data_IF_483114725817
#
_entry.id   IF_483114725817
#
_cell.length_a   1.000
_cell.length_b   1.000
_cell.length_c   1.000
_cell.angle_alpha   90.00
_cell.angle_beta   90.00
_cell.angle_gamma   90.00
#
_symmetry.space_group_name_H-M   'P 1'
#
loop_
_entity.id
_entity.type
_entity.pdbx_description
1 polymer ?
#
# COMPACT_ATOMS: atom_id res chain seq x y z
N UNK A 1 3.51 45.74 -9.09
CA UNK A 1 5.12 44.96 -8.49
C UNK A 1 4.93 43.84 -9.09
N UNK A 2 5.14 43.59 -9.61
CA UNK A 2 5.58 41.68 -9.99
C UNK A 2 7.04 41.21 -9.11
N UNK A 3 7.25 40.57 -8.19
CA UNK A 3 8.61 39.55 -7.86
C UNK A 3 8.59 38.22 -8.93
N UNK A 4 9.03 39.29 -10.16
CA UNK A 4 10.14 38.49 -11.14
C UNK A 4 11.38 38.03 -10.21
N UNK A 5 11.81 36.54 -10.06
CA UNK A 5 12.42 35.55 -9.45
C UNK A 5 13.17 35.15 -9.73
N UNK A 6 14.45 34.44 -10.17
CA UNK A 6 15.15 33.32 -10.84
C UNK A 6 15.13 31.89 -10.47
N UNK A 7 13.63 30.74 -10.63
CA UNK A 7 13.66 30.43 -10.52
C UNK A 7 12.63 29.06 -11.41
N UNK A 8 13.26 29.25 -12.62
CA UNK A 8 12.00 28.77 -13.60
C UNK A 8 13.33 27.85 -14.33
N UNK A 9 13.70 26.86 -13.83
CA UNK A 9 14.48 25.92 -14.54
C UNK A 9 14.37 24.45 -14.25
N UNK A 10 13.32 23.96 -14.92
CA UNK A 10 13.57 22.22 -16.04
C UNK A 10 13.47 21.35 -14.52
N UNK A 11 12.02 21.14 -14.50
CA UNK A 11 11.58 20.08 -13.99
C UNK A 11 10.66 19.92 -12.54
N UNK A 12 9.81 18.43 -12.78
CA UNK A 12 9.00 18.55 -11.48
C UNK A 12 9.67 17.58 -10.37
N UNK A 13 9.11 17.37 -9.40
CA UNK A 13 9.91 16.77 -7.88
C UNK A 13 10.89 15.66 -8.54
N UNK A 14 10.01 15.13 -9.39
CA UNK A 14 10.32 13.74 -9.65
C UNK A 14 11.88 13.81 -10.47
N UNK A 15 11.98 14.81 -10.88
CA UNK A 15 13.41 15.30 -11.62
C UNK A 15 14.07 15.91 -10.70
N UNK A 16 13.83 16.82 -10.15
CA UNK A 16 15.08 17.24 -8.57
C UNK A 16 15.07 15.85 -7.83
N UNK A 17 14.48 15.15 -7.42
CA UNK A 17 14.93 14.08 -6.41
C UNK A 17 16.08 12.88 -7.83
N UNK A 18 16.26 12.98 -8.68
CA UNK A 18 17.29 12.17 -10.12
C UNK A 18 18.50 13.17 -10.12
N UNK A 19 18.46 14.61 -9.83
CA UNK A 19 19.86 15.61 -9.87
C UNK A 19 20.50 14.89 -8.61
N UNK A 20 19.93 14.27 -7.40
CA UNK A 20 21.08 13.41 -6.32
C UNK A 20 22.41 12.72 -6.70
N UNK A 21 22.66 12.22 -5.42
CA UNK A 21 24.07 11.13 -6.32
C UNK A 21 23.15 9.97 -6.35
N UNK A 22 23.19 8.72 -7.22
CA UNK A 22 22.64 7.77 -7.31
C UNK A 22 23.09 6.81 -6.48
N UNK A 23 22.55 6.13 -5.76
CA UNK A 23 22.19 5.12 -4.37
C UNK A 23 21.48 4.14 -5.33
N UNK A 24 22.07 2.47 -5.12
CA UNK A 24 21.73 1.11 -5.25
C UNK A 24 20.04 1.63 -6.34
N UNK A 25 20.38 0.90 -7.58
CA UNK A 25 19.48 0.43 -8.59
C UNK A 25 19.02 1.68 -8.65
N UNK A 26 19.49 2.51 -8.86
CA UNK A 26 18.74 3.67 -9.91
C UNK A 26 17.34 4.44 -9.68
N UNK A 27 16.81 3.86 -8.39
CA UNK A 27 15.47 4.38 -7.93
C UNK A 27 15.71 5.17 -6.92
N UNK A 28 16.92 5.05 -6.24
CA UNK A 28 16.96 5.97 -4.57
C UNK A 28 18.53 6.90 -5.29
N UNK A 29 18.35 8.33 -4.33
CA UNK A 29 19.01 9.32 -4.82
C UNK A 29 18.97 9.82 -3.40
N UNK A 30 20.58 10.67 -3.05
CA UNK A 30 20.94 11.14 -2.08
C UNK A 30 20.62 12.51 -2.58
N UNK A 31 20.30 13.47 -1.90
CA UNK A 31 19.96 15.06 -1.95
C UNK A 31 20.67 15.72 -0.63
N UNK A 32 21.38 16.68 -1.50
CA UNK A 32 22.13 17.48 -0.13
C UNK A 32 21.03 18.17 0.46
N UNK A 33 21.54 19.27 1.19
CA UNK A 33 20.53 20.13 2.28
C UNK A 33 19.51 20.79 1.58
N UNK A 34 20.27 21.21 -0.11
CA UNK A 34 20.07 22.42 -0.69
C UNK A 34 19.04 21.84 -1.41
N UNK A 35 19.24 20.56 -2.34
CA UNK A 35 18.67 19.62 -3.03
C UNK A 35 16.94 19.40 -2.62
N UNK A 36 17.60 18.73 -1.27
CA UNK A 36 15.99 18.48 -0.48
C UNK A 36 15.68 19.81 -0.38
N UNK A 37 15.75 20.55 0.36
CA UNK A 37 14.67 22.02 0.31
C UNK A 37 14.16 22.67 -0.96
N UNK A 38 14.15 21.90 -1.79
CA UNK A 38 14.16 22.73 -2.98
C UNK A 38 13.45 21.86 -3.91
N UNK A 39 12.88 20.23 -3.45
CA UNK A 39 12.59 19.29 -3.36
C UNK A 39 10.95 19.64 -2.97
N UNK A 40 11.34 19.98 -1.54
CA UNK A 40 9.65 20.47 -0.14
C UNK A 40 9.44 21.63 -0.97
N UNK A 41 9.77 22.50 -1.35
CA UNK A 41 9.40 23.63 -1.85
C UNK A 41 8.57 23.76 -2.99
N UNK A 42 8.79 22.12 -3.97
CA UNK A 42 8.45 22.00 -5.40
C UNK A 42 7.23 21.40 -5.26
N UNK A 43 7.55 20.01 -3.92
CA UNK A 43 6.31 19.41 -3.69
C UNK A 43 5.03 20.16 -3.43
N UNK A 44 5.14 21.57 -2.45
CA UNK A 44 4.01 22.17 -2.52
C UNK A 44 2.85 22.49 -3.59
N UNK A 45 3.36 22.12 -5.14
CA UNK A 45 2.47 22.43 -6.19
C UNK A 45 2.52 21.02 -6.94
N UNK A 46 3.36 20.50 -7.18
CA UNK A 46 3.78 19.21 -8.09
C UNK A 46 2.72 17.77 -7.10
N UNK A 47 2.35 17.18 -8.25
CA UNK A 47 1.15 16.10 -7.20
C UNK A 47 2.10 14.86 -7.09
N UNK A 48 3.37 15.01 -7.26
CA UNK A 48 3.97 13.51 -7.10
C UNK A 48 3.57 12.81 -6.02
N UNK A 49 3.06 11.51 -5.83
CA UNK A 49 2.30 10.92 -4.87
C UNK A 49 3.19 10.36 -3.79
N UNK A 50 3.36 10.51 -2.42
CA UNK A 50 4.00 10.19 -1.37
C UNK A 50 3.17 9.26 -1.03
N UNK A 51 4.16 8.07 -0.52
CA UNK A 51 3.53 6.79 0.04
C UNK A 51 4.35 6.31 1.55
N UNK A 52 5.27 6.89 1.70
CA UNK A 52 6.15 6.60 2.58
C UNK A 52 7.79 7.66 3.92
N UNK A 53 8.05 7.50 4.45
CA UNK A 53 9.01 8.00 4.96
C UNK A 53 10.03 6.95 6.54
N UNK A 54 11.04 6.73 6.65
CA UNK A 54 11.77 6.13 7.37
C UNK A 54 13.11 6.55 7.42
N UNK A 55 13.82 6.20 8.43
CA UNK A 55 15.46 6.62 8.81
C UNK A 55 16.13 5.20 8.62
N UNK A 56 17.34 4.92 8.38
CA UNK A 56 18.44 3.77 8.78
C UNK A 56 19.45 4.41 9.69
N UNK A 57 19.47 5.31 10.43
CA UNK A 57 20.50 5.72 11.58
C UNK A 57 21.41 6.56 10.34
N UNK A 58 21.43 6.87 9.67
CA UNK A 58 22.58 7.93 8.81
C UNK A 58 21.87 9.12 7.70
N UNK A 59 20.43 8.75 7.35
CA UNK A 59 19.86 9.24 6.70
C UNK A 59 18.35 9.12 6.82
N UNK A 60 17.26 9.91 6.58
CA UNK A 60 15.91 9.97 6.11
C UNK A 60 15.63 9.77 4.55
N UNK A 61 14.67 8.97 4.67
CA UNK A 61 14.31 8.38 3.31
C UNK A 61 12.68 9.06 2.60
N UNK A 62 12.67 9.39 1.70
CA UNK A 62 11.07 9.43 1.55
C UNK A 62 10.43 9.18 0.63
N UNK A 63 9.70 7.96 0.29
CA UNK A 63 9.47 7.21 -0.77
C UNK A 63 8.07 7.69 -1.60
N UNK A 64 8.07 8.06 -3.33
CA UNK A 64 7.37 8.24 -4.23
C UNK A 64 7.51 7.69 -5.16
N UNK A 65 5.94 7.83 -5.57
CA UNK A 65 5.82 6.44 -7.11
C UNK A 65 5.73 7.18 -8.28
N UNK A 66 6.60 7.67 -9.32
CA UNK A 66 6.39 8.81 -10.67
C UNK A 66 5.46 7.40 -11.51
N UNK A 67 4.54 7.98 -12.30
CA UNK A 67 3.71 7.36 -12.68
C UNK A 67 2.97 6.56 -12.00
N UNK A 68 2.60 6.75 -10.92
CA UNK A 68 2.72 5.65 -9.91
C UNK A 68 2.86 4.27 -9.86
N UNK A 69 3.82 4.09 -10.37
CA UNK A 69 4.30 2.66 -10.60
C UNK A 69 5.64 2.15 -10.55
N UNK A 70 6.48 3.50 -10.82
CA UNK A 70 7.92 3.79 -10.52
C UNK A 70 7.88 4.28 -9.04
N UNK A 71 8.83 3.81 -8.08
CA UNK A 71 9.57 3.80 -7.50
C UNK A 71 10.43 4.60 -7.24
N UNK A 72 10.25 5.27 -6.16
CA UNK A 72 11.33 6.91 -6.62
C UNK A 72 11.48 7.41 -5.26
N UNK A 73 13.02 7.05 -4.58
CA UNK A 73 12.71 7.33 -2.77
C UNK A 73 14.59 8.32 -3.30
N UNK A 74 13.72 9.82 -2.02
CA UNK A 74 14.58 10.55 -1.89
C UNK A 74 15.71 10.42 -0.66
N UNK A 75 16.71 10.66 -0.52
CA UNK A 75 17.66 10.39 0.73
C UNK A 75 17.94 11.98 1.25
N UNK A 76 18.03 12.25 2.37
CA UNK A 76 18.69 13.36 3.19
C UNK A 76 19.20 12.86 4.62
N UNK A 77 21.21 13.23 4.42
CA UNK A 77 21.49 13.31 5.84
C UNK A 77 21.09 14.14 6.93
N UNK A 78 20.44 13.67 7.65
CA UNK A 78 19.66 15.26 8.95
C UNK A 78 21.71 16.25 9.36
N UNK A 79 21.27 17.27 9.59
CA UNK A 79 22.43 18.37 9.61
C UNK A 79 22.16 18.33 11.35
N UNK A 80 23.02 17.73 12.52
CA UNK A 80 22.66 17.89 13.96
C UNK A 80 21.66 17.46 14.11
N UNK A 81 21.51 15.99 13.41
CA UNK A 81 19.72 15.38 14.05
C UNK A 81 18.51 15.69 13.23
N UNK A 82 18.48 17.00 12.35
CA UNK A 82 17.91 17.68 11.54
C UNK A 82 17.67 17.78 10.38
N UNK A 83 15.77 17.38 9.49
CA UNK A 83 15.87 18.05 8.31
C UNK A 83 14.66 18.52 8.39
N UNK A 84 14.49 18.95 7.18
CA UNK A 84 13.48 19.87 6.62
C UNK A 84 11.86 18.83 6.25
N UNK A 85 11.13 19.13 7.31
CA UNK A 85 9.81 18.36 6.92
C UNK A 85 9.45 18.13 6.13
N UNK A 86 8.27 16.82 5.35
CA UNK A 86 7.70 16.95 4.08
C UNK A 86 6.37 17.26 4.96
N UNK A 87 5.70 17.06 6.22
CA UNK A 87 4.53 17.25 6.90
C UNK A 87 3.41 18.51 6.32
N UNK A 88 4.12 19.42 6.02
CA UNK A 88 3.76 20.48 5.91
C UNK A 88 3.19 20.63 4.42
N UNK A 89 3.56 20.08 3.82
CA UNK A 89 3.74 20.02 2.04
C UNK A 89 2.52 18.93 1.75
N UNK A 90 2.71 17.89 2.68
CA UNK A 90 2.26 16.40 2.47
C UNK A 90 1.63 15.81 3.69
N UNK A 91 0.63 16.21 3.81
CA UNK A 91 0.39 15.89 5.54
C UNK A 91 0.40 14.01 5.74
N UNK A 92 0.08 13.54 5.06
CA UNK A 92 0.33 11.73 5.05
C UNK A 92 2.35 11.91 5.86
N UNK A 93 3.17 12.12 5.55
CA UNK A 93 3.81 12.40 6.53
C UNK A 93 4.28 12.60 7.60
N UNK A 94 3.07 13.20 8.20
CA UNK A 94 3.08 13.53 9.59
C UNK A 94 3.45 12.09 10.49
N UNK A 95 3.09 11.35 10.42
CA UNK A 95 2.86 10.00 10.88
C UNK A 95 4.31 9.50 10.79
N UNK A 96 4.57 9.29 9.64
CA UNK A 96 6.36 8.64 9.69
C UNK A 96 7.61 9.33 9.93
N UNK A 97 7.75 10.87 9.95
CA UNK A 97 8.19 12.09 10.80
C UNK A 97 8.69 12.10 12.19
N UNK A 98 6.78 11.92 12.96
CA UNK A 98 7.04 11.26 14.23
C UNK A 98 7.70 10.13 14.90
N UNK A 99 7.29 8.94 13.82
CA UNK A 99 8.25 7.53 13.81
C UNK A 99 9.56 7.61 14.12
N UNK A 100 10.13 8.56 13.23
CA UNK A 100 11.33 8.73 13.12
C UNK A 100 12.09 9.46 14.20
N UNK A 101 11.43 10.53 14.51
CA UNK A 101 11.71 11.00 15.91
C UNK A 101 11.46 10.23 16.65
N UNK A 102 10.78 9.60 17.04
CA UNK A 102 10.65 8.79 18.36
C UNK A 102 11.85 7.39 18.05
N UNK A 103 12.04 6.77 16.89
CA UNK A 103 13.30 5.85 17.32
C UNK A 103 14.68 5.77 17.10
N UNK A 104 14.96 7.35 16.17
CA UNK A 104 15.88 7.71 15.75
C UNK A 104 16.37 9.23 16.23
N UNK A 105 15.94 10.28 16.82
CA UNK A 105 15.65 11.24 17.37
C UNK A 105 16.02 12.33 16.29
N UNK A 106 15.81 11.82 15.13
CA UNK A 106 15.67 12.73 14.06
C UNK A 106 14.64 13.40 14.12
N UNK A 107 14.80 15.12 13.60
CA UNK A 107 13.54 16.03 13.92
C UNK A 107 13.49 16.92 12.73
N UNK A 108 12.58 16.72 12.75
CA UNK A 108 11.51 16.91 11.33
C UNK A 108 10.89 18.97 11.56
N UNK A 109 11.52 19.39 10.77
CA UNK A 109 11.60 20.97 11.14
C UNK A 109 10.84 21.56 9.99
N UNK A 110 9.73 22.49 10.65
CA UNK A 110 8.45 22.53 10.19
C UNK A 110 7.04 21.63 9.79
N UNK A 111 7.19 20.43 10.35
CA UNK A 111 6.82 19.15 10.81
C UNK A 111 5.47 19.77 11.23
N UNK A 112 3.75 19.02 10.86
CA UNK A 112 2.75 19.68 11.26
C UNK A 112 2.75 19.55 12.96
N UNK A 113 3.15 18.00 13.25
CA UNK A 113 2.93 17.72 14.62
C UNK A 113 4.22 17.23 14.90
N UNK A 114 4.95 17.44 15.96
CA UNK A 114 5.58 16.42 16.38
C UNK A 114 5.83 16.07 17.97
N UNK A 115 4.54 15.67 17.96
CA UNK A 115 4.34 15.22 19.48
C UNK A 115 4.71 13.63 19.29
N UNK A 116 5.08 13.16 20.55
CA UNK A 116 5.60 11.54 20.42
C UNK A 116 4.31 10.89 19.44
N UNK A 117 4.59 9.70 19.21
CA UNK A 117 3.54 8.67 18.58
C UNK A 117 3.41 7.37 19.06
N UNK A 118 5.04 6.75 19.57
CA UNK A 118 4.75 5.22 19.91
C UNK A 118 5.13 5.03 21.23
N UNK A 119 6.21 6.13 21.66
CA UNK A 119 6.18 5.85 23.31
C UNK A 119 4.90 6.36 23.60
N UNK A 120 4.21 5.31 24.32
CA UNK A 120 2.84 5.91 25.56
C UNK A 120 3.23 5.78 26.67
N UNK A 121 4.96 6.12 27.45
CA UNK A 121 5.09 6.23 28.41
C UNK A 121 5.67 4.72 28.93
N UNK A 122 6.06 4.22 28.29
CA UNK A 122 6.63 2.71 28.78
C UNK A 122 7.73 2.01 28.36
N UNK A 123 8.56 2.99 27.38
CA UNK A 123 9.92 2.86 27.44
C UNK A 123 10.49 3.25 28.07
N UNK A 124 11.83 2.30 28.19
CA UNK A 124 13.17 2.93 28.91
C UNK A 124 14.43 3.22 28.69
N UNK A 125 14.20 3.51 27.27
CA UNK A 125 15.39 4.00 26.54
C UNK A 125 14.74 5.60 25.17
N UNK A 126 15.13 6.68 25.34
CA UNK A 126 14.96 6.98 24.04
C UNK A 126 15.67 7.12 22.95
N UNK A 127 14.87 6.70 21.77
CA UNK A 127 15.74 7.14 20.59
C UNK A 127 16.45 5.27 20.44
N UNK A 128 15.57 4.43 20.76
CA UNK A 128 16.15 3.36 20.91
C UNK A 128 16.76 2.36 19.40
N UNK A 129 16.54 3.23 18.48
CA UNK A 129 17.54 2.70 17.77
C UNK A 129 18.73 4.32 16.76
N UNK A 130 18.43 5.01 17.79
CA UNK A 130 19.68 6.05 17.72
C UNK A 130 20.92 5.42 18.11
N UNK A 131 21.85 6.33 17.62
CA UNK A 131 23.64 6.06 17.99
C UNK A 131 23.64 5.85 19.52
N UNK A 132 23.11 6.94 20.29
CA UNK A 132 23.04 6.92 21.55
C UNK A 132 21.79 6.27 22.34
N UNK A 133 21.33 5.66 22.79
CA UNK A 133 20.35 5.50 23.49
C UNK A 133 20.04 6.30 25.26
N UNK A 134 19.17 7.17 25.25
CA UNK A 134 19.45 7.75 26.61
C UNK A 134 18.41 7.30 27.46
N UNK A 135 18.50 7.09 29.04
CA UNK A 135 17.60 6.27 29.84
C UNK A 135 16.20 7.72 29.38
N UNK A 136 15.42 7.21 29.51
CA UNK A 136 13.40 8.05 29.89
C UNK A 136 13.88 8.83 30.77
N UNK A 137 14.05 10.47 30.34
CA UNK A 137 14.32 11.06 32.01
C UNK A 137 12.75 11.36 32.54
N UNK A 138 11.62 11.20 31.67
CA UNK A 138 10.17 11.23 32.51
C UNK A 138 9.74 10.95 31.49
N UNK A 139 8.55 9.97 32.22
CA UNK A 139 7.12 9.98 30.77
C UNK A 139 6.71 10.76 29.89
N UNK A 140 6.24 10.75 29.08
CA UNK A 140 6.01 11.54 27.99
C UNK A 140 4.43 12.22 28.31
N UNK A 141 4.37 13.55 28.67
CA UNK A 141 2.96 14.03 29.58
C UNK A 141 1.76 13.27 28.87
N UNK A 142 0.86 13.61 29.54
CA UNK A 142 -0.52 12.68 29.12
C UNK A 142 -0.75 13.65 27.49
N UNK A 143 -1.52 12.97 26.59
CA UNK A 143 -0.99 13.75 25.08
C UNK A 143 -1.59 15.06 25.27
N UNK A 144 -0.90 16.17 24.60
CA UNK A 144 -2.04 17.46 24.80
C UNK A 144 -2.78 17.16 23.18
N UNK A 145 -4.16 16.70 23.45
CA UNK A 145 -5.18 16.90 22.58
C UNK A 145 -5.36 18.41 21.89
N UNK A 146 -5.08 18.61 20.86
CA UNK A 146 -5.70 19.84 20.39
C UNK A 146 -7.36 20.68 20.72
N UNK A 147 -7.31 21.51 21.65
CA UNK A 147 -8.06 22.32 22.21
C UNK A 147 -9.26 22.50 21.22
N UNK A 148 -10.43 22.23 21.30
CA UNK A 148 -11.62 22.16 20.27
C UNK A 148 -12.69 23.61 20.50
N UNK A 149 -12.66 24.73 19.73
CA UNK A 149 -13.60 25.69 19.55
C UNK A 149 -15.31 25.36 20.26
N UNK A 150 -15.42 25.63 21.31
CA UNK A 150 -16.90 26.05 21.53
C UNK A 150 -17.35 25.14 22.78
N UNK A 151 -16.13 23.91 23.59
CA UNK A 151 -17.03 23.47 24.38
C UNK A 151 -17.54 22.21 24.47
N UNK A 152 -17.44 21.78 23.50
CA UNK A 152 -18.54 20.33 23.33
C UNK A 152 -18.14 19.15 24.41
N UNK A 153 -19.07 18.15 24.08
CA UNK A 153 -18.83 16.58 24.61
C UNK A 153 -17.92 16.05 23.85
N UNK A 154 -16.73 15.95 24.75
CA UNK A 154 -15.62 14.49 24.02
C UNK A 154 -16.41 13.13 24.12
N UNK A 155 -16.12 12.57 23.38
CA UNK A 155 -16.32 10.71 23.24
C UNK A 155 -14.88 10.49 22.69
N UNK A 156 -14.00 9.47 24.22
CA UNK A 156 -13.19 8.74 23.88
C UNK A 156 -13.53 6.95 23.55
N UNK A 157 -13.01 6.58 22.64
CA UNK A 157 -12.89 5.44 22.02
C UNK A 157 -11.90 4.21 21.86
N UNK A 158 -11.26 3.72 22.59
CA UNK A 158 -9.74 2.60 23.03
C UNK A 158 -9.43 2.81 24.07
N UNK A 159 -8.08 2.41 23.92
CA UNK A 159 -7.45 2.25 23.19
C UNK A 159 -7.61 0.44 23.12
N UNK A 160 -8.53 0.33 23.81
CA UNK A 160 -8.72 -1.46 24.12
C UNK A 160 -10.06 -1.36 24.08
N UNK A 161 -11.11 -1.74 23.26
CA UNK A 161 -12.69 -1.37 22.72
C UNK A 161 -13.48 -2.89 22.27
N UNK A 162 -12.70 -4.24 22.49
CA UNK A 162 -12.68 -5.22 22.38
C UNK A 162 -12.84 -5.71 21.25
N UNK A 163 -12.89 -4.30 20.12
CA UNK A 163 -12.88 -4.74 18.64
C UNK A 163 -11.68 -5.26 18.04
N UNK A 164 -12.17 -5.75 16.53
CA UNK A 164 -10.90 -6.84 15.99
C UNK A 164 -9.93 -5.95 15.61
N UNK A 165 -10.11 -4.23 15.12
CA UNK A 165 -9.06 -3.60 14.69
C UNK A 165 -7.78 -3.04 15.13
N UNK A 166 -6.55 -2.61 14.54
CA UNK A 166 -5.53 -2.29 15.67
C UNK A 166 -5.83 -1.43 16.44
N UNK A 167 -5.37 -1.51 18.03
CA UNK A 167 -5.85 -1.00 19.03
C UNK A 167 -5.38 0.69 18.58
N UNK A 168 -5.79 1.60 18.82
CA UNK A 168 -6.29 3.00 18.79
C UNK A 168 -6.91 3.68 19.46
N UNK A 169 -6.55 5.08 19.94
CA UNK A 169 -7.16 5.57 21.28
C UNK A 169 -7.95 6.94 20.23
N UNK A 170 -9.28 6.65 19.37
CA UNK A 170 -9.69 7.68 18.82
C UNK A 170 -10.86 8.79 19.59
N UNK A 171 -10.38 10.13 19.41
CA UNK A 171 -11.01 11.14 20.17
C UNK A 171 -11.93 11.98 19.18
N UNK A 172 -12.93 12.14 19.36
CA UNK A 172 -14.17 12.69 19.07
C UNK A 172 -14.89 14.04 19.75
N UNK A 173 -14.43 15.04 19.06
CA UNK A 173 -15.39 16.33 19.48
C UNK A 173 -16.83 16.63 19.24
N UNK A 174 -17.92 16.82 19.99
CA UNK A 174 -19.25 16.85 19.56
C UNK A 174 -19.93 17.61 19.47
N UNK A 175 -19.92 18.60 18.54
CA UNK A 175 -20.84 19.73 18.11
C UNK A 175 -22.53 19.74 18.44
N UNK A 176 -23.24 19.16 19.62
CA UNK A 176 -24.33 18.63 19.60
C UNK A 176 -24.50 17.24 19.04
N UNK A 177 -25.54 16.97 18.76
CA UNK A 177 -25.58 15.28 18.82
C UNK A 177 -25.30 14.13 17.51
N UNK A 178 -25.27 15.17 16.32
CA UNK A 178 -25.17 14.92 14.89
C UNK A 178 -23.94 15.53 14.44
N UNK A 179 -23.08 16.05 14.94
CA UNK A 179 -21.47 16.67 14.05
C UNK A 179 -21.11 16.66 15.18
N UNK A 180 -19.45 16.54 14.12
CA UNK A 180 -18.29 16.44 14.64
C UNK A 180 -17.58 16.93 14.54
N UNK A 181 -17.24 17.44 15.17
CA UNK A 181 -16.19 19.50 15.08
C UNK A 181 -15.03 18.82 15.09
N UNK A 182 -14.41 17.77 15.17
CA UNK A 182 -12.68 17.45 15.56
C UNK A 182 -13.10 15.71 16.09
N UNK A 183 -12.08 15.15 15.16
CA UNK A 183 -11.54 13.44 15.30
C UNK A 183 -10.06 13.78 15.01
N UNK A 184 -9.66 13.42 16.43
CA UNK A 184 -8.16 12.90 16.75
C UNK A 184 -7.79 10.87 17.07
N UNK A 185 -7.02 10.96 16.07
CA UNK A 185 -6.64 9.02 16.61
C UNK A 185 -5.05 9.22 16.82
N UNK A 186 -5.12 8.47 17.87
CA UNK A 186 -3.77 8.46 18.98
C UNK A 186 -3.71 6.80 18.57
N UNK A 187 -2.46 6.32 16.94
CA UNK A 187 -2.25 4.82 17.24
C UNK A 187 -0.67 4.78 18.02
N UNK A 188 -0.29 3.47 17.34
CA UNK A 188 1.13 3.59 18.11
C UNK A 188 0.65 2.06 18.86
N UNK A 189 0.02 1.95 19.58
CA UNK A 189 0.27 0.85 20.40
C UNK A 189 0.09 -0.51 19.97
N UNK A 190 0.17 -0.58 18.79
CA UNK A 190 0.44 -2.36 18.04
C UNK A 190 1.93 -1.84 17.47
N UNK A 191 2.68 -1.52 18.05
CA UNK A 191 4.10 -1.01 17.10
C UNK A 191 4.98 -2.33 18.42
N UNK A 192 5.52 -2.69 16.95
CA UNK A 192 6.38 -4.67 17.27
C UNK A 192 7.96 -4.29 17.03
N UNK A 193 8.27 -2.84 16.44
CA UNK A 193 9.77 -2.53 16.27
C UNK A 193 9.88 -3.59 14.65
N UNK A 194 9.01 -3.77 14.08
CA UNK A 194 9.42 -5.07 12.93
C UNK A 194 10.47 -4.82 11.97
N UNK A 195 10.47 -3.30 11.76
CA UNK A 195 12.09 -2.52 10.96
C UNK A 195 13.36 -3.10 11.52
N UNK A 196 13.11 -2.73 13.24
CA UNK A 196 14.34 -3.35 13.34
C UNK A 196 14.66 -4.94 13.79
N UNK A 197 13.69 -5.24 13.80
CA UNK A 197 14.36 -6.91 13.95
C UNK A 197 14.07 -7.54 12.80
N UNK A 198 13.81 -6.82 11.39
CA UNK A 198 14.37 -7.05 9.94
C UNK A 198 15.79 -7.36 10.31
N UNK A 199 16.48 -6.30 10.92
CA UNK A 199 17.89 -6.39 10.89
C UNK A 199 18.55 -7.66 11.48
N UNK A 200 19.62 -8.16 10.07
CA UNK A 200 20.44 -9.64 10.95
C UNK A 200 19.67 -10.87 10.07
N UNK A 201 18.52 -10.63 10.06
CA UNK A 201 17.58 -11.66 9.31
C UNK A 201 18.07 -12.54 8.18
N UNK A 202 18.29 -13.64 8.02
CA UNK A 202 18.28 -13.89 6.75
C UNK A 202 17.05 -13.98 5.78
N UNK A 203 16.84 -13.88 4.76
CA UNK A 203 16.31 -13.34 3.52
C UNK A 203 14.95 -14.49 3.63
N UNK A 204 15.46 -15.96 4.15
CA UNK A 204 13.97 -16.43 4.42
C UNK A 204 13.09 -16.17 5.73
N UNK A 205 13.81 -15.86 6.96
CA UNK A 205 13.32 -15.29 7.99
C UNK A 205 12.25 -14.10 8.14
N UNK A 206 13.76 -13.37 7.46
CA UNK A 206 13.10 -11.38 6.82
C UNK A 206 11.32 -11.87 6.21
N UNK A 207 11.67 -12.87 5.21
CA UNK A 207 10.34 -12.69 4.71
C UNK A 207 8.98 -13.19 5.44
N UNK A 208 9.19 -14.48 6.38
CA UNK A 208 8.00 -14.81 6.93
C UNK A 208 7.97 -13.63 8.15
N UNK A 209 8.90 -12.68 8.74
CA UNK A 209 8.56 -11.49 9.60
C UNK A 209 7.84 -10.91 8.68
N UNK A 210 8.19 -10.07 7.66
CA UNK A 210 6.95 -9.39 6.18
C UNK A 210 5.67 -9.72 6.44
N UNK A 211 5.30 -11.21 6.52
CA UNK A 211 4.15 -11.44 6.16
C UNK A 211 3.34 -11.78 7.88
N UNK A 212 3.67 -11.29 8.74
CA UNK A 212 3.24 -10.89 9.79
C UNK A 212 2.94 -9.57 10.28
N UNK A 213 3.60 -8.32 9.47
CA UNK A 213 3.42 -7.05 9.46
C UNK A 213 1.95 -6.35 9.45
N UNK A 214 1.38 -6.86 8.57
CA UNK A 214 -0.23 -6.57 8.66
C UNK A 214 -0.89 -7.88 8.42
N UNK A 215 -2.22 -7.85 9.58
CA UNK A 215 -3.06 -8.58 9.40
C UNK A 215 -4.27 -8.74 8.01
N UNK A 216 -4.13 -9.33 7.26
CA UNK A 216 -5.08 -9.90 5.58
C UNK A 216 -3.98 -8.59 4.32
N UNK A 217 -2.37 -9.25 5.09
CA UNK A 217 -2.08 -8.41 3.28
C UNK A 217 -0.65 -9.13 3.39
N UNK A 218 -0.76 -10.36 4.37
CA UNK A 218 0.69 -11.36 4.58
C UNK A 218 0.89 -11.65 3.25
N UNK A 219 0.74 -11.97 2.34
CA UNK A 219 0.76 -12.23 0.92
C UNK A 219 1.45 -10.94 -0.09
N UNK A 220 1.24 -9.95 0.39
CA UNK A 220 1.26 -8.69 0.00
C UNK A 220 2.98 -8.26 0.26
N UNK A 221 2.86 -8.54 1.53
CA UNK A 221 4.06 -8.03 2.88
C UNK A 221 4.94 -8.97 2.22
N UNK A 222 5.02 -10.31 1.96
CA UNK A 222 6.18 -11.27 1.66
C UNK A 222 6.29 -10.53 0.07
N UNK A 223 5.64 -10.30 -0.88
CA UNK A 223 6.09 -10.68 -2.00
C UNK A 223 6.53 -9.08 -2.34
N UNK A 224 6.25 -8.36 -1.65
CA UNK A 224 7.03 -6.82 -1.54
C UNK A 224 8.75 -7.24 -1.30
N UNK A 225 8.94 -7.80 0.22
CA UNK A 225 9.90 -7.95 0.70
C UNK A 225 10.91 -8.89 -0.45
N UNK A 226 10.25 -10.40 -0.85
CA UNK A 226 10.53 -10.83 -2.16
C UNK A 226 11.41 -10.28 -3.25
N UNK A 227 10.31 -9.11 -3.72
CA UNK A 227 10.61 -8.59 -4.81
C UNK A 227 11.88 -7.50 -4.33
N UNK A 228 11.76 -7.24 -3.29
CA UNK A 228 13.19 -5.60 -2.84
C UNK A 228 14.67 -6.90 -2.66
N UNK A 229 14.45 -8.03 -2.47
CA UNK A 229 15.19 -9.08 -2.21
C UNK A 229 16.66 -9.51 -3.54
N UNK A 230 15.44 -9.91 -4.04
CA UNK A 230 15.01 -10.44 -5.97
C UNK A 230 15.75 -8.93 -6.51
N UNK A 231 15.63 -7.70 -6.83
CA UNK A 231 15.85 -6.87 -7.06
C UNK A 231 17.72 -6.37 -6.47
N UNK A 232 18.05 -6.63 -5.53
CA UNK A 232 19.24 -6.16 -4.33
C UNK A 232 19.81 -7.18 -4.77
N UNK A 233 19.59 -9.00 -5.16
CA UNK A 233 20.75 -10.03 -5.91
C UNK A 233 20.61 -9.97 -7.17
N UNK A 234 19.89 -9.19 -7.80
CA UNK A 234 20.00 -9.14 -8.88
C UNK A 234 19.50 -10.66 -10.12
N UNK A 235 18.84 -11.27 -8.90
CA UNK A 235 17.78 -12.78 -8.99
C UNK A 235 16.71 -12.86 -10.56
N UNK A 236 16.95 -13.80 -11.11
CA UNK A 236 16.02 -13.75 -12.26
C UNK A 236 14.45 -14.51 -11.62
N UNK A 237 13.50 -14.84 -11.73
CA UNK A 237 12.44 -14.34 -11.01
C UNK A 237 11.75 -15.72 -12.29
N UNK A 238 11.43 -17.15 -11.99
CA UNK A 238 10.51 -17.95 -12.79
C UNK A 238 8.86 -17.15 -13.13
N UNK A 239 8.72 -17.24 -14.01
CA UNK A 239 6.95 -16.87 -14.55
C UNK A 239 6.37 -18.06 -13.53
N UNK A 240 6.96 -19.13 -13.30
CA UNK A 240 5.67 -19.78 -12.29
C UNK A 240 5.48 -19.32 -11.06
N UNK A 241 6.71 -18.61 -10.58
CA UNK A 241 6.78 -18.18 -9.44
C UNK A 241 6.24 -16.79 -9.59
N UNK A 242 6.53 -15.79 -10.64
CA UNK A 242 5.03 -14.61 -10.82
C UNK A 242 3.95 -15.06 -10.75
N UNK A 243 3.22 -16.20 -11.51
CA UNK A 243 1.85 -16.71 -11.37
C UNK A 243 1.56 -17.12 -10.02
N UNK A 244 2.51 -18.18 -9.44
CA UNK A 244 2.27 -18.37 -7.88
C UNK A 244 2.06 -17.22 -6.99
N UNK A 245 2.35 -16.21 -6.89
CA UNK A 245 2.66 -14.79 -6.23
C UNK A 245 1.33 -14.37 -6.61
N UNK A 246 1.21 -13.88 -7.93
CA UNK A 246 -0.48 -13.63 -8.03
C UNK A 246 -1.16 -14.07 -7.80
N UNK A 247 -1.68 -15.50 -7.76
CA UNK A 247 -2.49 -16.05 -7.23
C UNK A 247 -2.98 -16.30 -5.75
N UNK A 248 -1.71 -16.26 -4.96
CA UNK A 248 -2.14 -16.00 -4.04
C UNK A 248 -2.53 -14.76 -3.10
N UNK A 249 -2.22 -13.69 -3.92
CA UNK A 249 -2.42 -11.94 -3.89
C UNK A 249 -3.70 -11.84 -4.11
N UNK A 250 -4.56 -12.47 -5.06
CA UNK A 250 -5.51 -12.70 -5.58
C UNK A 250 -6.25 -13.44 -4.60
N UNK A 251 -6.12 -14.37 -4.20
CA UNK A 251 -6.76 -15.45 -2.68
C UNK A 251 -7.30 -14.37 -1.57
N UNK A 252 -6.13 -13.59 -1.56
CA UNK A 252 -5.88 -12.73 -0.15
C UNK A 252 -6.76 -11.29 -0.91
N UNK A 253 -6.69 -10.65 -1.43
CA UNK A 253 -7.29 -10.05 -2.01
C UNK A 253 -8.56 -10.07 -2.05
N UNK A 254 -9.19 -11.29 -2.58
CA UNK A 254 -10.65 -11.74 -2.18
C UNK A 254 -10.84 -11.72 -0.51
N UNK A 255 -10.68 -12.48 0.45
CA UNK A 255 -10.63 -11.97 1.68
C UNK A 255 -10.27 -10.88 2.13
N UNK A 256 -9.67 -10.36 1.91
CA UNK A 256 -9.93 -8.80 2.28
C UNK A 256 -10.53 -7.86 1.91
N UNK A 257 -11.10 -7.89 1.09
CA UNK A 257 -12.48 -7.42 0.15
C UNK A 257 -13.87 -7.75 1.29
N UNK A 258 -13.97 -9.11 1.29
CA UNK A 258 -15.08 -9.38 1.97
C UNK A 258 -14.65 -9.07 3.53
N UNK A 259 -13.85 -9.18 4.16
CA UNK A 259 -13.64 -8.17 5.01
C UNK A 259 -13.92 -6.75 5.79
N UNK A 260 -13.81 -6.21 4.71
CA UNK A 260 -13.99 -4.69 4.31
C UNK A 260 -15.66 -4.34 4.34
N UNK A 261 -15.90 -5.15 2.87
CA UNK A 261 -17.63 -4.96 2.90
C UNK A 261 -17.95 -5.71 3.95
N UNK A 262 -18.27 -6.74 4.58
CA UNK A 262 -18.64 -7.34 6.10
C UNK A 262 -18.48 -6.00 7.13
N UNK A 263 -17.57 -5.34 7.67
CA UNK A 263 -16.94 -4.41 8.18
C UNK A 263 -18.25 -3.11 8.18
N UNK A 264 -18.10 -3.15 7.14
CA UNK A 264 -18.69 -2.08 6.59
C UNK A 264 -20.59 -1.92 6.45
N UNK A 265 -20.59 -3.03 6.38
CA UNK A 265 -22.19 -3.18 6.07
C UNK A 265 -22.84 -3.28 7.66
N UNK A 266 -21.76 -4.19 8.78
CA UNK A 266 -21.89 -4.34 9.87
C UNK A 266 -22.25 -2.47 10.38
N UNK A 267 -21.27 -1.98 10.13
CA UNK A 267 -21.48 -0.33 11.42
C UNK A 267 -22.56 0.00 10.07
N UNK A 268 -22.94 -0.38 9.24
CA UNK A 268 -24.21 0.50 8.56
C UNK A 268 -25.63 -0.63 9.02
N UNK A 269 -25.34 -1.15 9.96
CA UNK A 269 -26.39 -1.81 10.15
C UNK A 269 -27.31 -3.23 9.45
N UNK A 270 -26.46 -3.32 8.00
CA UNK A 270 -26.93 -3.93 7.22
C UNK A 270 -26.30 -5.88 7.69
N UNK A 271 -26.73 -6.42 8.77
CA UNK A 271 -26.36 -7.36 9.15
C UNK A 271 -26.28 -8.50 7.98
N UNK A 272 -27.21 -8.82 7.93
CA UNK A 272 -27.33 -9.91 6.94
C UNK A 272 -26.32 -9.91 5.85
N UNK A 273 -26.01 -8.77 5.19
CA UNK A 273 -25.29 -8.73 4.28
C UNK A 273 -23.74 -8.80 4.88
N UNK A 274 -23.59 -8.57 6.25
CA UNK A 274 -21.99 -8.48 7.10
C UNK A 274 -22.41 -10.03 6.97
N UNK A 275 -22.94 -10.90 7.39
CA UNK A 275 -23.19 -12.37 7.53
C UNK A 275 -22.39 -12.79 6.39
N UNK A 276 -23.14 -13.20 5.20
CA UNK A 276 -22.71 -13.50 3.79
C UNK A 276 -21.15 -13.12 3.64
N UNK A 277 -20.49 -12.03 3.85
CA UNK A 277 -19.24 -12.09 3.26
C UNK A 277 -18.54 -12.92 4.72
N UNK A 278 -18.88 -12.39 5.92
CA UNK A 278 -18.08 -13.44 7.05
C UNK A 278 -17.96 -14.93 6.45
N UNK A 279 -19.40 -14.95 6.20
CA UNK A 279 -18.98 -16.72 6.05
C UNK A 279 -18.24 -17.01 5.00
N UNK A 280 -18.80 -16.01 3.78
CA UNK A 280 -17.75 -16.55 2.30
C UNK A 280 -16.14 -16.26 2.66
N UNK A 281 -15.55 -15.10 3.40
CA UNK A 281 -14.45 -15.13 3.83
C UNK A 281 -14.25 -16.14 4.65
N UNK A 282 -14.77 -16.85 5.66
CA UNK A 282 -14.37 -17.88 6.36
C UNK A 282 -13.78 -18.60 5.48
N UNK A 283 -15.07 -19.50 4.50
CA UNK A 283 -14.49 -20.48 3.97
C UNK A 283 -13.73 -20.60 3.14
N UNK A 284 -13.71 -18.83 2.46
CA UNK A 284 -11.74 -19.13 1.55
C UNK A 284 -10.86 -19.60 2.47
N UNK A 285 -10.73 -18.61 3.91
CA UNK A 285 -9.71 -18.96 4.73
C UNK A 285 -9.70 -20.16 5.65
N UNK A 286 -10.47 -21.03 5.26
CA UNK A 286 -10.73 -22.45 5.99
C UNK A 286 -10.19 -23.34 4.21
N UNK A 287 -10.86 -22.98 3.53
CA UNK A 287 -10.25 -23.41 2.17
C UNK A 287 -8.55 -23.03 2.15
N UNK A 288 -7.68 -22.45 2.42
CA UNK A 288 -6.27 -21.92 2.39
C UNK A 288 -6.03 -22.56 4.01
N UNK A 289 -6.59 -22.93 5.01
CA UNK A 289 -6.20 -23.58 5.94
C UNK A 289 -5.79 -25.44 5.78
N UNK A 290 -7.35 -25.59 4.82
CA UNK A 290 -6.51 -26.96 4.91
C UNK A 290 -5.52 -27.38 3.59
N UNK A 291 -5.36 -26.52 2.86
CA UNK A 291 -4.36 -26.79 1.51
C UNK A 291 -3.04 -26.10 1.84
N UNK A 292 -3.25 -25.38 2.89
CA UNK A 292 -1.61 -24.81 2.71
C UNK A 292 -1.07 -24.50 4.08
N UNK A 293 -1.96 -25.53 5.56
CA UNK A 293 -1.76 -25.35 7.28
C UNK A 293 -1.65 -23.76 7.02
N UNK A 294 -2.12 -22.99 6.43
CA UNK A 294 -2.12 -21.12 7.15
C UNK A 294 -3.33 -20.44 6.70
N UNK A 295 -4.50 -20.31 7.38
CA UNK A 295 -5.63 -19.32 7.19
C UNK A 295 -5.51 -18.56 6.59
N UNK A 296 -4.00 -17.95 6.34
CA UNK A 296 -3.73 -16.27 6.14
C UNK A 296 -2.42 -16.08 5.27
N UNK A 297 -2.44 -16.81 4.48
CA UNK A 297 -1.68 -17.64 3.88
C UNK A 297 0.01 -16.99 3.90
N UNK A 298 0.23 -17.29 5.15
CA UNK A 298 1.63 -17.23 5.94
C UNK A 298 2.66 -18.63 5.01
N UNK A 299 3.87 -17.68 5.20
CA UNK A 299 5.40 -18.48 4.98
C UNK A 299 4.83 -19.40 3.31
N UNK A 300 3.68 -19.17 2.41
CA UNK A 300 3.82 -19.37 1.21
C UNK A 300 4.68 -18.62 0.13
N UNK A 301 4.78 -17.31 0.21
CA UNK A 301 5.94 -16.58 -0.70
C UNK A 301 7.58 -16.82 0.00
N UNK A 302 8.07 -17.27 -0.79
CA UNK A 302 9.65 -17.40 -0.64
C UNK A 302 10.14 -16.35 -1.94
N UNK A 303 11.68 -15.86 -1.45
CA UNK A 303 12.61 -15.40 -2.82
C UNK A 303 13.09 -16.70 -3.48
N UNK A 304 13.52 -15.72 -5.00
CA UNK A 304 14.34 -16.90 -5.27
C UNK A 304 15.50 -17.08 -4.87
N UNK A 305 16.49 -18.31 -4.55
CA UNK A 305 17.98 -17.76 -4.21
C UNK A 305 18.68 -17.59 -5.25
N UNK A 306 20.02 -17.14 -5.15
CA UNK A 306 20.81 -16.86 -5.78
C UNK A 306 21.84 -18.68 -6.75
N UNK A 307 21.12 -19.43 -6.42
CA UNK A 307 22.06 -21.14 -6.82
C UNK A 307 20.59 -21.57 -7.15
N UNK A 308 19.42 -20.85 -7.54
CA UNK A 308 18.12 -21.44 -8.19
C UNK A 308 17.61 -22.38 -7.17
N UNK A 309 17.89 -21.95 -5.74
CA UNK A 309 16.43 -22.49 -5.10
C UNK A 309 15.01 -21.98 -5.67
N UNK A 310 14.67 -23.30 -5.75
CA UNK A 310 13.09 -22.63 -6.48
C UNK A 310 12.19 -21.50 -5.70
N UNK A 311 12.04 -20.47 -5.31
CA UNK A 311 11.12 -19.27 -5.14
C UNK A 311 9.07 -20.16 -4.59
N UNK A 312 8.96 -19.44 -4.72
CA UNK A 312 7.26 -20.24 -4.62
C UNK A 312 6.49 -20.92 -5.61
N UNK A 313 6.18 -21.83 -5.86
CA UNK A 313 5.49 -22.86 -6.65
C UNK A 313 6.56 -23.53 -7.64
N UNK A 314 7.20 -24.63 -7.22
CA UNK A 314 7.50 -25.61 -8.37
C UNK A 314 6.34 -26.70 -8.57
N UNK A 315 6.40 -27.25 -9.68
CA UNK A 315 5.08 -28.02 -10.54
C UNK A 315 3.85 -28.64 -9.66
N UNK A 316 4.10 -28.91 -8.27
CA UNK A 316 2.68 -29.71 -7.44
C UNK A 316 2.68 -28.54 -6.84
N UNK A 317 3.02 -27.64 -6.06
CA UNK A 317 3.02 -26.08 -5.57
C UNK A 317 2.32 -25.18 -6.24
N UNK A 318 2.80 -24.99 -7.46
CA UNK A 318 2.01 -24.49 -8.47
C UNK A 318 0.43 -25.28 -8.43
N UNK A 319 0.21 -26.24 -8.95
CA UNK A 319 -0.83 -27.05 -9.24
C UNK A 319 -1.98 -26.85 -8.27
N UNK A 320 -1.49 -26.91 -6.92
CA UNK A 320 -2.11 -26.28 -5.86
C UNK A 320 -2.68 -25.49 -5.77
N UNK A 321 -1.88 -24.33 -5.73
CA UNK A 321 -2.37 -22.70 -5.64
C UNK A 321 -3.52 -22.62 -6.96
N UNK A 322 -3.17 -22.88 -8.04
CA UNK A 322 -3.78 -23.03 -9.30
C UNK A 322 -5.46 -23.76 -8.71
N UNK A 323 -5.63 -24.64 -8.11
CA UNK A 323 -6.52 -25.49 -7.85
C UNK A 323 -7.63 -24.83 -6.75
N UNK A 324 -6.81 -24.03 -5.58
CA UNK A 324 -7.51 -23.44 -4.66
C UNK A 324 -7.93 -22.28 -5.26
N UNK A 325 -7.44 -21.76 -6.09
CA UNK A 325 -7.99 -20.59 -6.63
C UNK A 325 -8.62 -19.85 -7.33
N UNK A 326 -9.08 -21.46 -8.05
CA UNK A 326 -10.29 -21.93 -8.96
C UNK A 326 -11.58 -22.07 -8.24
N UNK A 327 -11.03 -22.93 -6.84
CA UNK A 327 -12.42 -23.52 -5.51
C UNK A 327 -12.81 -22.17 -5.09
N UNK A 328 -11.83 -21.49 -5.05
CA UNK A 328 -12.14 -19.36 -4.16
C UNK A 328 -13.21 -18.85 -5.39
N UNK A 329 -12.62 -18.83 -6.21
CA UNK A 329 -13.54 -18.02 -7.46
C UNK A 329 -15.11 -18.84 -7.45
N UNK A 330 -14.52 -20.29 -7.60
CA UNK A 330 -16.23 -21.30 -7.78
C UNK A 330 -17.18 -21.07 -6.50
N UNK A 331 -16.92 -21.06 -5.49
CA UNK A 331 -16.87 -20.87 -3.90
C UNK A 331 -17.75 -19.08 -4.17
N UNK A 332 -17.35 -18.00 -4.60
CA UNK A 332 -17.19 -17.11 -4.76
C UNK A 332 -19.01 -16.78 -5.81
N UNK A 333 -18.32 -17.06 -6.52
CA UNK A 333 -19.63 -17.50 -7.88
C UNK A 333 -20.67 -17.66 -7.48
N UNK A 334 -20.72 -18.90 -6.66
CA UNK A 334 -21.73 -19.75 -6.22
C UNK A 334 -22.82 -18.63 -5.29
N UNK A 335 -21.92 -18.08 -4.14
CA UNK A 335 -22.80 -17.37 -3.35
C UNK A 335 -22.95 -15.89 -3.74
N UNK A 336 -22.52 -15.44 -4.53
CA UNK A 336 -22.71 -13.85 -5.04
C UNK A 336 -24.16 -13.38 -5.59
N UNK A 337 -25.22 -14.49 -5.90
CA UNK A 337 -26.34 -14.26 -5.69
C UNK A 337 -26.65 -14.00 -4.15
N UNK A 338 -26.08 -14.67 -3.35
CA UNK A 338 -27.20 -14.27 -1.90
C UNK A 338 -26.59 -12.88 -1.73
N UNK A 339 -25.25 -12.63 -1.44
CA UNK A 339 -24.86 -11.39 -1.47
C UNK A 339 -25.09 -10.38 -2.01
N UNK A 340 -25.62 -10.40 -3.12
CA UNK A 340 -26.36 -9.81 -4.33
C UNK A 340 -27.50 -9.04 -3.66
N UNK A 341 -28.24 -10.03 -3.08
CA UNK A 341 -29.71 -9.70 -2.55
C UNK A 341 -29.52 -9.36 -1.39
N UNK A 342 -28.46 -9.34 -0.48
CA UNK A 342 -28.93 -8.69 0.57
C UNK A 342 -27.92 -7.60 0.70
N UNK A 343 -27.21 -7.00 -0.56
CA UNK A 343 -26.68 -5.27 -0.97
C UNK A 343 -28.08 -4.36 -1.35
N UNK A 344 -29.20 -4.86 -1.94
CA UNK A 344 -30.21 -4.56 -2.42
C UNK A 344 -31.08 -4.02 -1.37
N UNK A 345 -30.66 -4.31 0.29
CA UNK A 345 -31.42 -4.11 1.32
C UNK A 345 -31.38 -2.36 1.96
N UNK A 346 -33.13 -2.41 1.65
CA UNK A 346 -33.52 -1.24 2.06
C UNK A 346 -32.71 -0.15 3.08
N UNK A 347 -32.41 1.05 2.83
CA UNK A 347 -31.79 1.65 3.50
C UNK A 347 -30.12 1.53 3.90
N UNK A 348 -29.18 0.77 3.15
CA UNK A 348 -27.93 0.91 3.32
C UNK A 348 -27.43 2.01 2.31
N UNK A 349 -27.93 2.30 1.49
CA UNK A 349 -27.97 3.49 0.46
C UNK A 349 -28.16 4.63 1.41
N UNK A 350 -28.71 5.05 1.67
CA UNK A 350 -29.05 6.13 2.91
C UNK A 350 -28.00 5.85 3.84
N UNK A 351 -27.51 5.30 4.71
CA UNK A 351 -26.84 5.36 5.67
C UNK A 351 -25.00 5.55 5.21
N UNK A 352 -24.98 4.99 4.03
CA UNK A 352 -23.60 5.03 3.17
C UNK A 352 -23.41 6.05 2.50
N UNK A 353 -24.79 6.49 1.20
CA UNK A 353 -23.88 7.10 0.57
C UNK A 353 -24.03 9.03 0.88
N UNK A 354 -22.84 9.62 0.36
CA UNK A 354 -22.42 10.69 1.13
C UNK A 354 -21.88 11.24 1.92
N UNK A 355 -21.17 10.23 2.54
CA UNK A 355 -19.77 9.73 3.97
C UNK A 355 -19.20 10.04 3.33
N UNK A 356 -18.04 10.51 3.91
CA UNK A 356 -16.58 10.27 4.06
C UNK A 356 -16.00 10.83 2.43
N UNK A 357 -17.00 11.91 2.01
CA UNK A 357 -16.68 12.53 1.21
C UNK A 357 -15.21 12.86 0.53
N UNK A 358 -13.90 12.71 -0.22
CA UNK A 358 -12.71 12.53 -0.20
C UNK A 358 -13.03 13.56 -1.33
N UNK A 359 -12.03 15.11 -1.83
CA UNK A 359 -11.91 15.33 -2.66
C UNK A 359 -10.83 14.92 -3.52
N UNK A 360 -10.45 15.36 -5.01
CA UNK A 360 -9.83 14.60 -5.50
C UNK A 360 -8.17 15.46 -5.17
N UNK A 361 -7.95 16.20 -4.66
CA UNK A 361 -7.20 17.07 -4.66
C UNK A 361 -6.36 16.68 -2.98
N UNK A 362 -7.34 16.47 -2.41
CA UNK A 362 -7.13 16.33 -0.54
C UNK A 362 -6.67 14.53 -0.91
N UNK A 363 -7.29 14.18 -1.98
CA UNK A 363 -7.08 11.83 -1.83
C UNK A 363 -5.62 12.04 -2.33
N UNK A 364 -5.58 13.10 -3.20
CA UNK A 364 -3.66 12.92 -3.73
C UNK A 364 -2.56 13.37 -2.50
N UNK A 365 -3.00 14.74 -1.63
CA UNK A 365 -2.15 14.96 -0.78
C UNK A 365 -1.80 14.32 0.23
N UNK A 366 -2.76 13.16 0.57
CA UNK A 366 -2.68 12.31 1.92
C UNK A 366 -2.33 10.57 1.07
N UNK A 367 -1.55 10.76 -0.59
CA UNK A 367 -1.53 9.85 -0.76
C UNK A 367 -2.71 8.20 -0.81
N UNK A 368 -3.74 8.72 -0.63
CA UNK A 368 -4.91 7.69 -0.98
C UNK A 368 -5.01 7.40 -2.37
N UNK A 369 -4.38 6.11 -2.33
CA UNK A 369 -5.18 5.53 -3.74
C UNK A 369 -5.12 3.91 -3.38
N UNK A 370 -6.34 2.87 -3.79
CA UNK A 370 -6.81 2.00 -3.98
C UNK A 370 -5.46 1.47 -5.40
N UNK A 371 -5.54 -0.13 -5.49
CA UNK A 371 -4.83 -1.02 -6.11
C UNK A 371 -4.75 -0.59 -7.72
N UNK A 372 -3.98 -0.38 -8.95
CA UNK A 372 -3.86 -0.08 -10.13
C UNK A 372 -4.24 1.56 -9.99
N UNK A 373 -3.25 2.12 -10.84
CA UNK A 373 -2.86 3.26 -11.71
C UNK A 373 -3.17 4.76 -10.36
N UNK A 374 -1.98 5.84 -11.07
CA UNK A 374 -2.49 6.88 -10.50
C UNK A 374 -3.20 7.89 -11.38
N UNK A 375 -4.45 7.36 -11.61
CA UNK A 375 -4.80 7.70 -12.97
C UNK A 375 -6.59 8.59 -12.64
N UNK A 376 -6.77 8.07 -11.68
CA UNK A 376 -8.60 8.29 -10.70
C UNK A 376 -8.78 9.19 -9.75
N UNK A 377 -7.80 10.23 -10.55
CA UNK A 377 -8.33 11.92 -10.31
C UNK A 377 -9.81 11.54 -11.17
N UNK A 378 -11.01 11.85 -10.40
CA UNK A 378 -12.37 12.46 -10.46
C UNK A 378 -13.13 12.08 -9.09
N UNK A 379 -13.05 12.83 -8.33
CA UNK A 379 -13.86 12.59 -7.05
C UNK A 379 -15.18 11.88 -6.90
N UNK A 380 -14.35 11.01 -5.72
CA UNK A 380 -15.03 9.38 -5.71
C UNK A 380 -15.43 9.43 -4.58
N UNK A 381 -16.23 9.11 -3.70
CA UNK A 381 -16.12 8.46 -2.41
C UNK A 381 -15.01 7.56 -2.34
N UNK A 382 -14.62 7.26 -1.00
CA UNK A 382 -14.05 5.88 -0.43
C UNK A 382 -14.62 4.73 -0.97
N UNK A 383 -16.28 4.72 -1.01
CA UNK A 383 -17.02 3.72 -1.54
C UNK A 383 -17.25 3.03 -3.17
N UNK A 384 -16.60 4.13 -3.77
CA UNK A 384 -16.90 4.21 -5.78
C UNK A 384 -15.16 3.62 -6.18
N UNK A 385 -13.97 3.75 -4.99
CA UNK A 385 -13.19 2.60 -5.60
C UNK A 385 -13.74 0.93 -5.20
N UNK A 386 -14.32 0.54 -4.00
CA UNK A 386 -15.04 -0.16 -3.49
C UNK A 386 -16.18 -1.23 -5.04
N UNK A 387 -16.17 -0.51 -5.53
CA UNK A 387 -17.41 -0.64 -6.59
C UNK A 387 -16.40 -1.27 -8.24
N UNK A 388 -15.27 -0.70 -8.18
CA UNK A 388 -13.98 -1.07 -8.98
C UNK A 388 -13.43 -2.00 -8.81
N UNK A 389 -12.78 -2.35 -7.43
CA UNK A 389 -12.46 -3.53 -7.00
C UNK A 389 -12.99 -4.93 -7.16
N UNK A 390 -15.21 -4.26 -6.90
CA UNK A 390 -15.62 -5.42 -7.61
C UNK A 390 -15.96 -5.90 -8.66
N UNK A 391 -15.61 -5.00 -9.40
CA UNK A 391 -15.66 -4.81 -10.88
C UNK A 391 -14.39 -5.45 -11.94
N UNK A 392 -13.20 -5.39 -11.31
CA UNK A 392 -11.66 -5.91 -11.54
C UNK A 392 -11.41 -7.40 -11.34
N UNK A 393 -12.32 -8.32 -10.70
CA UNK A 393 -12.67 -9.29 -10.07
C UNK A 393 -12.92 -9.84 -10.94
N UNK A 394 -13.98 -9.68 -12.34
CA UNK A 394 -14.75 -10.12 -13.35
C UNK A 394 -16.12 -10.35 -12.75
N UNK A 395 -16.78 -9.63 -11.93
CA UNK A 395 -17.96 -9.56 -11.00
C UNK A 395 -19.03 -9.13 -11.70
N UNK A 396 -19.16 -8.79 -12.96
CA UNK A 396 -20.27 -8.19 -14.01
C UNK A 396 -19.73 -8.15 -15.15
N UNK A 397 -20.52 -9.33 -16.24
CA UNK A 397 -20.37 -8.98 -17.57
C UNK A 397 -21.35 -7.78 -17.54
N UNK A 398 -20.57 -7.25 -18.72
CA UNK A 398 -21.75 -5.76 -19.20
C UNK A 398 -21.54 -4.48 -19.13
N UNK A 399 -20.74 -3.91 -17.91
CA UNK A 399 -20.47 -2.67 -17.67
C UNK A 399 -19.38 -2.01 -18.63
N UNK A 400 -19.66 -1.69 -19.76
CA UNK A 400 -18.63 -0.69 -20.29
C UNK A 400 -18.69 0.92 -19.40
N UNK A 401 -17.41 1.08 -19.76
CA UNK A 401 -17.27 2.44 -18.23
C UNK A 401 -18.27 3.74 -18.85
N UNK A 402 -19.64 3.79 -18.37
CA UNK A 402 -20.09 4.99 -18.26
C UNK A 402 -19.72 6.22 -18.51
N UNK A 403 -19.28 7.26 -19.43
CA UNK A 403 -19.12 8.42 -19.84
C UNK A 403 -20.29 9.32 -19.10
N UNK A 404 -19.35 10.20 -18.33
CA UNK A 404 -19.50 11.53 -17.86
C UNK A 404 -20.90 11.08 -17.19
N UNK A 405 -20.72 11.03 -15.69
CA UNK A 405 -22.09 11.65 -15.06
C UNK A 405 -22.04 13.41 -15.02
N UNK A 406 -22.78 14.29 -15.72
CA UNK A 406 -23.12 15.40 -15.53
C UNK A 406 -24.49 15.64 -14.78
N UNK A 407 -24.23 16.32 -13.68
CA UNK A 407 -25.11 17.21 -12.92
C UNK A 407 -26.68 16.98 -13.13
N UNK A 408 -27.53 16.15 -12.20
CA UNK A 408 -28.75 16.98 -12.00
C UNK A 408 -29.62 16.48 -12.83
N UNK A 409 -29.97 15.30 -12.90
CA UNK A 409 -31.60 14.22 -13.65
C UNK A 409 -32.03 13.24 -12.91
N UNK A 410 -33.22 13.22 -12.08
CA UNK A 410 -33.70 12.31 -11.63
C UNK A 410 -34.50 11.26 -12.94
N UNK A 411 -34.39 10.18 -13.32
CA UNK A 411 -34.96 9.19 -14.24
C UNK A 411 -35.28 8.27 -13.74
N UNK A 412 -37.10 7.57 -13.65
CA UNK A 412 -37.64 6.74 -13.41
C UNK A 412 -37.05 5.62 -14.31
N UNK A 413 -37.53 4.39 -14.65
CA UNK A 413 -37.75 3.12 -15.29
C UNK A 413 -38.51 2.79 -15.74
N UNK A 414 -39.07 2.78 -17.55
CA UNK A 414 -40.51 2.26 -17.71
C UNK A 414 -40.00 0.88 -18.12
N UNK A 415 -40.82 0.34 -17.45
CA UNK A 415 -41.03 -1.46 -17.42
C UNK A 415 -41.42 -1.58 -19.00
N UNK A 416 -40.82 -3.16 -19.41
CA UNK A 416 -41.56 -3.90 -20.30
C UNK A 416 -40.94 -3.39 -22.25
N UNK A 417 -41.00 -4.84 -22.58
CA UNK A 417 -40.85 -5.82 -23.95
C UNK A 417 -39.43 -5.36 -24.84
N UNK A 418 -39.63 -6.64 -25.11
CA UNK A 418 -39.01 -6.53 -27.14
C UNK A 418 -37.22 -7.06 -27.20
N UNK A 419 -36.75 -8.56 -27.08
CA UNK A 419 -35.87 -8.52 -28.06
C UNK A 419 -36.35 -7.68 -29.31
N UNK A 420 -35.12 -7.59 -30.02
CA UNK A 420 -34.37 -8.70 -31.20
C UNK A 420 -33.11 -8.86 -31.76
N UNK A 421 -32.81 -9.66 -32.41
CA UNK A 421 -31.85 -10.18 -32.76
C UNK A 421 -30.82 -9.60 -33.32
N UNK A 422 -29.55 -9.59 -33.44
CA UNK A 422 -28.35 -9.98 -34.58
C UNK A 422 -27.03 -9.51 -34.29
N UNK A 423 -26.21 -10.87 -33.38
CA UNK A 423 -24.75 -10.33 -33.64
C UNK A 423 -23.89 -11.67 -34.02
N UNK A 424 -23.42 -11.81 -34.67
CA UNK A 424 -22.85 -13.07 -35.66
C UNK A 424 -21.44 -13.05 -35.12
N UNK A 425 -20.56 -13.74 -34.96
CA UNK A 425 -19.16 -13.69 -34.17
C UNK A 425 -18.41 -13.62 -35.95
N UNK A 426 -17.45 -12.41 -35.81
CA UNK A 426 -16.09 -12.68 -36.85
C UNK A 426 -15.65 -13.74 -36.36
N UNK A 427 -15.45 -14.76 -37.79
CA UNK A 427 -14.76 -15.84 -38.31
C UNK A 427 -12.88 -15.23 -37.98
N UNK A 428 -11.96 -16.21 -37.90
CA UNK A 428 -10.77 -16.15 -37.74
C UNK A 428 -10.21 -15.62 -39.41
N UNK A 429 -8.76 -15.23 -39.11
CA UNK A 429 -7.95 -15.26 -40.22
C UNK A 429 -6.58 -15.16 -39.68
N UNK A 430 -6.44 -16.47 -39.45
CA UNK A 430 -5.20 -17.34 -38.83
C UNK A 430 -4.45 -17.23 -40.37
N UNK A 431 -2.98 -16.91 -40.36
CA UNK A 431 -2.12 -17.03 -41.92
C UNK A 431 -1.09 -17.67 -41.21
N UNK A 432 -0.87 -18.76 -41.00
CA UNK A 432 0.64 -19.59 -41.16
C UNK A 432 1.39 -19.46 -42.06
N UNK A 433 2.94 -19.30 -41.28
CA UNK A 433 3.87 -19.22 -42.49
C UNK A 433 4.71 -20.69 -42.48
N UNK A 434 5.06 -20.91 -43.79
CA UNK A 434 5.25 -22.66 -43.77
C UNK A 434 7.02 -22.42 -43.99
N UNK A 435 7.86 -23.36 -44.17
CA UNK A 435 9.17 -23.35 -43.38
C UNK A 435 10.19 -23.26 -44.46
N UNK A 436 11.47 -22.64 -44.46
CA UNK A 436 12.30 -22.73 -45.09
C UNK A 436 13.13 -21.51 -45.99
N UNK A 437 14.01 -21.14 -45.51
CA UNK A 437 15.00 -20.84 -45.73
C UNK A 437 16.25 -19.74 -44.50
N UNK A 438 17.62 -20.16 -44.32
CA UNK A 438 18.28 -19.30 -43.94
C UNK A 438 18.61 -18.10 -44.09
N UNK A 439 19.42 -17.65 -43.38
CA UNK A 439 20.81 -17.19 -43.45
C UNK A 439 21.41 -16.96 -42.38
N UNK A 440 22.74 -16.94 -42.44
CA UNK A 440 24.19 -16.44 -42.10
C UNK A 440 24.01 -15.90 -40.59
N UNK A 441 24.92 -16.50 -39.80
CA UNK A 441 25.77 -16.23 -38.62
C UNK A 441 26.48 -15.13 -38.71
N UNK A 442 26.59 -14.43 -37.62
CA UNK A 442 27.58 -13.35 -37.27
C UNK A 442 27.71 -13.31 -35.48
N UNK A 443 28.36 -14.39 -35.35
CA UNK A 443 29.00 -14.03 -33.55
C UNK A 443 29.89 -12.96 -33.88
N UNK A 444 30.05 -12.12 -32.38
CA UNK A 444 31.01 -11.14 -32.21
C UNK A 444 31.46 -11.36 -30.93
N UNK A 445 32.28 -11.78 -30.70
CA UNK A 445 33.19 -12.86 -29.66
C UNK A 445 33.88 -11.23 -29.12
N UNK A 446 33.44 -11.00 -27.53
CA UNK A 446 34.08 -10.33 -26.80
C UNK A 446 35.05 -10.68 -26.21
N UNK A 447 36.49 -11.06 -26.22
CA UNK A 447 37.31 -11.76 -25.52
C UNK A 447 37.89 -10.79 -24.42
N UNK A 448 37.66 -11.64 -23.41
CA UNK A 448 38.62 -11.23 -22.05
C UNK A 448 39.88 -11.52 -21.96
N UNK A 449 40.70 -10.91 -21.63
CA UNK A 449 42.47 -11.13 -21.58
C UNK A 449 42.32 -11.73 -20.11
N UNK A 450 43.08 -12.95 -20.41
CA UNK A 450 43.86 -13.56 -19.22
C UNK A 450 44.89 -12.52 -18.54
N UNK A 451 44.47 -12.25 -17.33
CA UNK A 451 45.07 -11.75 -16.58
C UNK A 451 45.78 -12.32 -15.72
N UNK A 452 47.37 -12.24 -15.31
CA UNK A 452 48.31 -13.39 -14.53
C UNK A 452 47.70 -13.16 -12.82
N UNK A 453 47.50 -14.97 -12.58
CA UNK A 453 47.98 -14.93 -10.82
C UNK A 453 49.29 -14.60 -10.56
N UNK A 454 49.11 -13.71 -8.74
CA UNK A 454 50.30 -13.82 -8.49
C UNK A 454 49.97 -14.45 -7.32
N UNK A 455 50.51 -15.14 -6.45
CA UNK A 455 50.24 -16.18 -5.17
C UNK A 455 51.28 -15.04 -4.05
N UNK A 456 51.01 -15.74 -2.71
CA UNK A 456 52.33 -15.25 -1.58
C UNK A 456 51.31 -14.45 -0.86
N UNK A 457 51.63 -14.32 0.79
CA UNK A 457 51.51 -15.38 1.79
C UNK A 457 51.19 -15.00 3.01
N UNK A 458 51.43 -16.78 3.58
CA UNK A 458 50.96 -16.65 4.91
C UNK A 458 51.55 -15.44 6.10
N UNK A 459 51.06 -15.06 7.05
CA UNK A 459 51.26 -14.53 7.72
C UNK A 459 50.84 -14.00 8.64
#
# INVERSE_FOLDING_TARGET
>A
MTPNGPFASGGGAAALIRRGEAEAGAWRFRLEEEGWRDLVATLARDPLPFVGLWADGQNVHALFLEGGERVLVASVAPYGGRYLGLSGVRPAASLPERCVHDLWGFEAMEARDTRPWLDHGVWTATWPLGPRPGPVSWPPDPPEFRPQPGGGTILGIGPADGGHHTPGYLRLALGGRDTVGGAEWRLGYAHRGVMARLCGLDAPAAVRLAGRAAAGASVAHQSALCRAIEAASDSMVGTGTERCRVLLAEIERVATHLHDVARTARAAGATALAAECEYLRESVMDLCGRMFGHRLLMDLVRPEGPDGHAGTGDAEEGAAIAAVARQVADLVRGRMRAVGRCRDWPGLEARVAGRGVLGEHTARMLGVGGGGRPGLGRGRTICAGWCRAIAWAGWIPGCAAPATWRRGSTCAWPRSAAAPASWKPPARTVRSPEPGRRPAATARAWAVPKGRAARCGTG
#
